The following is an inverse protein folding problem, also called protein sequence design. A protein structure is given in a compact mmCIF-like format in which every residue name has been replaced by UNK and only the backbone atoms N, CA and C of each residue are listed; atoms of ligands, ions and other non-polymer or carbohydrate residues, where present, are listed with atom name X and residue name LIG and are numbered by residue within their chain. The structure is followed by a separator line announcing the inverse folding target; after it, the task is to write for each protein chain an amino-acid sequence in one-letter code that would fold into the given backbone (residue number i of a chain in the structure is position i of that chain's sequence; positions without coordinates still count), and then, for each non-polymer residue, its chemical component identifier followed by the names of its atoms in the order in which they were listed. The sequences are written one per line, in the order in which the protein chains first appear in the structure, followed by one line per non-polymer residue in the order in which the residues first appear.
data_IF_506102792176
#
_entry.id   IF_506102792176
#
_cell.length_a   1.000
_cell.length_b   1.000
_cell.length_c   1.000
_cell.angle_alpha   90.00
_cell.angle_beta   90.00
_cell.angle_gamma   90.00
#
_symmetry.space_group_name_H-M   'P 1'
#
loop_
_entity.id
_entity.type
_entity.pdbx_description
1 polymer ?
#
# COMPACT_ATOMS: atom_id res chain seq x y z
N UNK A 1 -16.05 -9.92 -12.15
CA UNK A 1 -16.05 -9.16 -13.08
C UNK A 1 -15.73 -10.50 -14.69
N UNK A 2 -16.26 -10.83 -15.68
CA UNK A 2 -15.62 -11.96 -16.70
C UNK A 2 -14.90 -10.87 -17.97
N UNK A 3 -13.47 -11.29 -17.78
CA UNK A 3 -13.08 -10.93 -18.96
C UNK A 3 -13.18 -12.28 -20.11
N UNK A 4 -13.56 -12.15 -21.17
CA UNK A 4 -13.80 -13.08 -22.26
C UNK A 4 -12.28 -13.09 -22.95
N UNK A 5 -11.48 -14.18 -23.54
CA UNK A 5 -10.82 -14.36 -23.64
C UNK A 5 -10.62 -13.36 -25.32
N UNK A 6 -9.20 -12.58 -25.56
CA UNK A 6 -8.72 -12.09 -26.26
C UNK A 6 -9.79 -10.67 -26.49
N UNK A 7 -10.80 -10.63 -25.59
CA UNK A 7 -11.35 -9.17 -25.56
C UNK A 7 -10.99 -8.51 -23.91
N UNK A 8 -10.38 -6.93 -24.42
CA UNK A 8 -10.00 -5.86 -23.70
C UNK A 8 -11.40 -5.25 -23.05
N UNK A 9 -11.20 -5.69 -21.91
CA UNK A 9 -12.44 -4.60 -20.54
C UNK A 9 -11.71 -3.22 -20.59
N UNK A 10 -12.40 -1.95 -20.03
CA UNK A 10 -12.08 -0.92 -19.09
C UNK A 10 -12.42 -1.60 -17.56
N UNK A 11 -11.51 -1.29 -16.49
CA UNK A 11 -12.01 -1.15 -15.49
C UNK A 11 -11.73 -0.36 -14.47
N UNK A 12 -11.92 0.43 -14.19
CA UNK A 12 -12.00 1.24 -12.78
C UNK A 12 -11.41 0.01 -11.78
N UNK A 13 -9.93 1.17 -11.37
CA UNK A 13 -9.02 0.10 -10.55
C UNK A 13 -8.53 1.56 -9.50
N UNK A 14 -8.98 1.23 -7.99
CA UNK A 14 -8.65 2.26 -6.75
C UNK A 14 -7.16 2.28 -6.99
N UNK A 15 -6.34 2.99 -7.01
CA UNK A 15 -5.15 3.45 -6.85
C UNK A 15 -4.35 4.51 -6.10
N UNK A 16 -3.20 4.41 -5.20
CA UNK A 16 -2.68 5.45 -4.78
C UNK A 16 -1.31 5.75 -5.44
N UNK A 17 -0.85 6.38 -4.80
CA UNK A 17 0.43 7.32 -5.51
C UNK A 17 0.95 6.94 -4.36
N UNK A 18 2.47 5.60 -4.22
CA UNK A 18 3.08 5.50 -3.53
C UNK A 18 4.49 6.58 -3.19
N UNK A 19 4.51 7.52 -4.30
CA UNK A 19 5.78 8.91 -4.11
C UNK A 19 5.09 10.09 -4.53
N UNK A 20 5.05 10.91 -3.08
CA UNK A 20 4.83 12.03 -3.55
C UNK A 20 5.74 12.96 -4.56
N UNK A 21 5.03 14.26 -4.79
CA UNK A 21 5.61 14.88 -5.60
C UNK A 21 5.95 14.69 -7.28
N UNK A 22 5.32 13.62 -7.48
CA UNK A 22 5.52 12.98 -8.99
C UNK A 22 4.47 14.12 -9.58
N UNK A 23 4.60 14.03 -11.23
CA UNK A 23 3.74 14.96 -12.09
C UNK A 23 2.46 13.87 -11.89
N UNK A 24 0.98 14.58 -12.00
CA UNK A 24 -0.39 14.09 -11.74
C UNK A 24 -0.26 13.31 -12.67
N UNK A 25 -0.95 11.78 -13.00
CA UNK A 25 -0.90 11.18 -13.81
C UNK A 25 -1.72 11.52 -15.16
N UNK A 26 -1.32 11.68 -16.22
CA UNK A 26 -1.97 12.25 -17.35
C UNK A 26 -2.38 11.10 -18.41
N UNK A 27 -3.49 11.00 -19.17
CA UNK A 27 -3.97 9.57 -20.19
C UNK A 27 -2.77 9.83 -21.10
N UNK A 28 -1.69 10.87 -21.55
CA UNK A 28 -0.58 10.59 -22.82
C UNK A 28 0.56 10.07 -22.17
N UNK A 29 0.26 9.90 -20.37
CA UNK A 29 1.56 8.70 -19.94
C UNK A 29 1.64 6.81 -20.29
N UNK A 30 2.48 6.69 -20.65
CA UNK A 30 2.83 5.24 -20.83
C UNK A 30 2.73 4.50 -19.22
N UNK A 31 1.98 4.16 -19.16
CA UNK A 31 2.21 2.97 -18.00
C UNK A 31 2.15 1.48 -18.06
N UNK A 32 2.87 1.14 -17.23
CA UNK A 32 3.59 -0.23 -17.08
C UNK A 32 2.44 -0.84 -15.83
N UNK A 33 2.17 -2.31 -15.77
CA UNK A 33 2.23 -3.07 -14.76
C UNK A 33 3.45 -3.39 -14.12
N UNK A 34 3.76 -3.02 -13.10
CA UNK A 34 4.66 -3.74 -12.43
C UNK A 34 4.34 -4.85 -11.25
N UNK A 35 5.13 -5.61 -10.81
CA UNK A 35 5.22 -5.91 -9.86
C UNK A 35 5.45 -5.64 -8.34
N UNK A 36 5.05 -5.58 -7.18
CA UNK A 36 4.69 -4.77 -6.16
C UNK A 36 6.20 -5.19 -5.53
N UNK A 37 6.74 -5.78 -5.41
CA UNK A 37 7.89 -6.14 -5.02
C UNK A 37 9.31 -5.05 -5.65
N UNK A 38 9.09 -4.99 -7.23
CA UNK A 38 9.57 -4.19 -7.73
C UNK A 38 9.78 -2.72 -7.46
N UNK A 39 8.35 -2.23 -6.73
CA UNK A 39 8.36 -0.80 -6.60
C UNK A 39 8.41 -0.76 -4.79
N UNK A 40 8.19 -1.67 -3.88
CA UNK A 40 8.21 -1.82 -2.43
C UNK A 40 9.01 -3.19 -2.25
N UNK A 41 9.74 -2.92 -0.94
CA UNK A 41 9.75 -3.98 -0.25
C UNK A 41 9.26 -4.02 1.04
N UNK A 42 8.73 -2.78 1.54
CA UNK A 42 7.73 -2.54 2.95
C UNK A 42 6.54 -3.56 2.75
N UNK A 43 6.65 -4.98 3.83
CA UNK A 43 5.11 -5.03 3.91
C UNK A 43 4.19 -4.63 4.12
N UNK A 44 4.12 -3.41 4.60
CA UNK A 44 3.13 -2.83 5.34
C UNK A 44 2.52 -2.21 4.27
N UNK A 45 3.37 -1.64 3.08
CA UNK A 45 2.90 -1.14 2.03
C UNK A 45 1.77 -2.00 0.78
N UNK A 46 2.29 -3.33 1.29
CA UNK A 46 1.22 -4.20 0.48
C UNK A 46 0.23 -4.82 1.21
N UNK A 47 -0.03 -4.50 2.27
CA UNK A 47 -1.03 -4.88 3.43
C UNK A 47 -2.11 -4.16 2.64
N UNK A 48 -1.58 -2.34 2.93
CA UNK A 48 -2.26 -1.28 2.59
C UNK A 48 -2.88 -1.67 1.05
N UNK A 49 -1.98 -1.97 -0.09
CA UNK A 49 -2.60 -2.02 -0.83
C UNK A 49 -3.52 -3.41 -1.29
N UNK A 50 -3.54 -4.03 -0.53
CA UNK A 50 -4.51 -5.48 -0.12
C UNK A 50 -5.28 -4.94 0.07
N UNK A 51 -6.04 -4.24 1.26
CA UNK A 51 -6.69 -3.53 2.13
C UNK A 51 -7.56 -2.58 0.87
N UNK A 52 -6.95 -1.71 0.44
CA UNK A 52 -7.63 -1.20 -0.59
C UNK A 52 -8.60 -1.48 -1.77
N UNK A 53 -7.50 -2.81 -2.24
CA UNK A 53 -7.90 -3.44 -3.40
C UNK A 53 -8.95 -4.01 -3.01
N UNK A 54 -9.14 -4.85 -1.82
CA UNK A 54 -11.03 -5.38 -1.35
C UNK A 54 -11.70 -4.43 -1.16
N UNK A 55 -10.96 -3.03 -0.90
CA UNK A 55 -12.35 -1.87 -0.58
C UNK A 55 -12.56 -1.88 1.10
N UNK A 56 -11.59 -2.10 1.88
CA UNK A 56 -11.99 -2.21 2.88
C UNK A 56 -11.64 -0.81 3.66
N UNK A 57 -11.21 -0.10 2.86
CA UNK A 57 -10.49 1.33 3.49
C UNK A 57 -10.63 2.11 2.28
N UNK A 58 -11.32 3.53 2.42
CA UNK A 58 -11.16 4.61 1.24
C UNK A 58 -9.69 4.69 0.75
N UNK A 59 -9.82 5.63 -0.52
CA UNK A 59 -8.66 5.87 -1.50
C UNK A 59 -8.06 7.35 -0.46
N UNK A 60 -8.76 7.93 -0.23
CA UNK A 60 -8.00 8.79 0.22
C UNK A 60 -7.59 8.55 1.87
N UNK A 61 -7.86 7.84 2.51
CA UNK A 61 -7.15 7.83 3.89
C UNK A 61 -6.15 6.64 3.19
N UNK A 62 -5.89 5.69 2.52
CA UNK A 62 -5.57 4.53 1.88
C UNK A 62 -3.93 5.78 1.32
N UNK A 63 -4.37 6.92 0.48
CA UNK A 63 -3.68 7.78 -0.12
C UNK A 63 -2.65 8.44 1.08
N UNK A 64 -3.48 8.89 1.97
CA UNK A 64 -2.88 9.54 3.21
C UNK A 64 -1.56 8.33 3.83
N UNK A 65 -2.22 7.32 4.46
CA UNK A 65 -1.45 5.94 4.49
C UNK A 65 -0.17 5.51 4.04
N UNK A 66 -0.26 5.57 2.80
CA UNK A 66 0.68 5.63 1.53
C UNK A 66 2.14 6.69 2.28
N UNK A 67 1.58 7.74 1.88
CA UNK A 67 2.65 9.01 1.80
C UNK A 67 3.47 8.61 3.65
N UNK A 68 2.20 8.83 4.74
CA UNK A 68 3.13 8.20 5.65
C UNK A 68 4.47 7.09 5.70
N UNK A 69 3.92 6.01 5.10
CA UNK A 69 4.80 5.00 5.10
C UNK A 69 5.78 4.80 4.27
N UNK A 70 5.72 5.80 3.12
CA UNK A 70 6.47 5.68 2.03
C UNK A 70 7.84 7.16 1.93
N UNK A 71 6.85 8.08 2.47
CA UNK A 71 7.38 9.76 2.08
C UNK A 71 8.29 9.73 3.59
N UNK A 72 7.66 9.21 4.70
CA UNK A 72 7.95 9.29 6.13
C UNK A 72 7.20 10.98 6.48
N UNK A 73 6.05 11.08 5.81
CA UNK A 73 5.50 12.56 6.08
C UNK A 73 4.58 12.29 7.47
N UNK A 74 5.02 13.12 8.14
CA UNK A 74 3.88 13.44 9.19
C UNK A 74 2.94 13.72 9.44
N UNK A 75 1.71 13.47 10.21
CA UNK A 75 0.45 13.50 10.11
C UNK A 75 -0.17 15.23 10.28
N UNK A 76 0.45 16.13 10.80
CA UNK A 76 0.65 17.09 10.59
C UNK A 76 0.81 17.95 9.08
N UNK A 77 1.71 17.62 8.60
CA UNK A 77 2.50 18.09 7.02
C UNK A 77 1.09 17.21 5.92
N UNK A 78 0.60 16.62 6.30
CA UNK A 78 -0.40 16.13 5.73
C UNK A 78 -1.99 16.59 5.79
N UNK A 79 -1.89 16.90 7.34
CA UNK A 79 -3.10 17.98 7.21
C UNK A 79 -3.39 19.83 6.72
N UNK A 80 -1.96 19.66 6.74
CA UNK A 80 -1.61 21.19 5.57
C UNK A 80 -1.77 21.24 4.14
N UNK A 81 -1.45 19.76 3.91
CA UNK A 81 -2.19 19.19 2.18
C UNK A 81 -2.95 20.49 1.74
N UNK A 82 -3.17 20.88 0.79
CA UNK A 82 -4.21 21.24 0.05
C UNK A 82 -4.04 20.61 -1.12
N UNK A 83 -5.31 20.17 -1.57
CA UNK A 83 -5.49 19.63 -3.19
C UNK A 83 -5.45 20.40 -3.96
N UNK A 84 -6.24 21.85 -3.71
CA UNK A 84 -6.73 22.97 -4.94
C UNK A 84 -5.92 23.96 -4.00
N UNK A 85 -4.99 24.91 -4.29
CA UNK A 85 -4.52 25.98 -3.57
C UNK A 85 -5.28 27.02 -4.73
N UNK A 86 -6.44 27.95 -4.30
CA UNK A 86 -6.59 29.09 -5.34
C UNK A 86 -6.94 30.45 -4.61
N UNK A 87 -6.74 31.22 -5.06
CA UNK A 87 -6.81 32.22 -4.53
C UNK A 87 -8.12 33.09 -4.65
N UNK A 88 -8.76 32.49 -5.45
CA UNK A 88 -10.34 32.91 -5.57
C UNK A 88 -11.37 32.06 -4.44
N UNK A 89 -11.28 30.85 -5.11
CA UNK A 89 -11.76 30.15 -4.34
C UNK A 89 -11.49 29.18 -2.35
N UNK A 90 -10.78 29.79 -1.75
CA UNK A 90 -10.13 28.95 -0.93
C UNK A 90 -9.13 28.27 -1.20
N UNK A 91 -8.76 27.51 -0.37
CA UNK A 91 -8.06 26.44 -0.17
C UNK A 91 -9.18 24.85 0.33
N UNK A 92 -9.26 23.85 -0.95
CA UNK A 92 -9.26 22.71 -0.67
C UNK A 92 -8.57 21.70 0.28
N UNK A 93 -8.50 21.31 1.07
CA UNK A 93 -7.90 20.26 2.00
C UNK A 93 -7.47 19.07 1.14
N UNK A 94 -6.56 18.16 1.11
CA UNK A 94 -6.70 16.97 0.17
C UNK A 94 -7.24 16.17 1.39
N UNK A 95 -6.72 15.81 2.64
CA UNK A 95 -7.44 15.09 3.77
C UNK A 95 -8.70 15.78 4.86
N UNK A 96 -9.35 15.19 5.10
CA UNK A 96 -10.40 15.63 6.19
C UNK A 96 -9.71 15.00 7.75
N UNK A 97 -9.74 15.74 8.83
CA UNK A 97 -9.41 15.14 10.17
C UNK A 97 -9.87 13.89 10.01
N UNK A 98 -11.02 13.09 10.07
CA UNK A 98 -11.78 12.13 9.97
C UNK A 98 -11.02 10.91 8.96
N UNK A 99 -10.51 11.39 8.18
CA UNK A 99 -9.63 10.82 7.19
C UNK A 99 -8.08 10.84 7.14
N UNK A 100 -7.92 11.42 8.52
CA UNK A 100 -5.94 10.93 8.44
C UNK A 100 -6.07 10.06 10.13
N UNK A 101 -7.60 10.24 11.10
CA UNK A 101 -7.28 9.29 11.65
C UNK A 101 -7.31 8.32 11.43
N UNK A 102 -8.26 8.10 10.67
CA UNK A 102 -8.68 6.41 9.96
C UNK A 102 -7.23 5.90 9.55
N UNK A 103 -6.55 6.68 8.63
CA UNK A 103 -5.49 6.43 7.70
C UNK A 103 -4.30 5.95 9.48
N UNK A 104 -4.04 7.09 10.11
CA UNK A 104 -3.37 6.61 11.44
C UNK A 104 -3.59 5.10 12.08
N UNK A 105 -4.92 4.92 12.50
CA UNK A 105 -5.50 3.17 12.85
C UNK A 105 -5.27 2.17 11.40
N UNK A 106 -4.99 2.54 10.50
CA UNK A 106 -5.47 1.63 9.28
C UNK A 106 -3.29 1.80 8.87
N UNK A 107 -2.54 2.47 9.50
CA UNK A 107 -1.40 2.47 9.36
C UNK A 107 -0.81 1.52 10.61
N UNK A 108 -1.06 1.25 12.01
CA UNK A 108 -0.86 0.90 12.76
C UNK A 108 -1.22 -0.81 12.60
N UNK A 109 -2.55 -0.98 12.16
CA UNK A 109 -3.10 -2.44 11.49
C UNK A 109 -2.09 -2.86 10.42
N UNK A 110 -2.01 -2.45 9.44
CA UNK A 110 -1.02 -2.54 8.08
C UNK A 110 0.18 -3.08 8.76
N UNK A 111 0.83 -1.93 9.77
CA UNK A 111 2.26 -2.90 10.40
C UNK A 111 2.02 -3.79 11.07
N UNK A 112 1.01 -3.59 12.19
CA UNK A 112 1.05 -4.91 12.80
C UNK A 112 0.81 -6.65 11.87
N UNK A 113 0.28 -6.42 10.93
CA UNK A 113 0.02 -7.54 9.80
C UNK A 113 1.26 -7.59 9.09
N UNK A 114 1.52 -7.03 9.19
CA UNK A 114 3.16 -6.70 8.15
C UNK A 114 4.04 -7.28 9.40
N UNK A 115 4.33 -7.54 10.14
CA UNK A 115 5.18 -7.91 11.40
C UNK A 115 4.75 -9.54 11.60
N UNK A 116 3.18 -9.68 11.56
CA UNK A 116 2.71 -10.99 11.94
C UNK A 116 3.08 -11.75 11.03
N UNK A 117 3.12 -11.56 9.34
CA UNK A 117 3.93 -11.82 8.04
C UNK A 117 5.57 -12.65 8.60
N UNK A 118 5.97 -11.29 9.44
CA UNK A 118 7.55 -11.85 9.21
C UNK A 118 7.85 -12.94 10.20
N UNK A 119 6.94 -12.90 11.34
CA UNK A 119 6.95 -13.65 12.35
C UNK A 119 6.51 -15.12 12.12
N UNK A 120 5.61 -15.39 11.04
CA UNK A 120 5.23 -16.47 10.69
C UNK A 120 6.70 -17.34 9.59
N UNK A 121 7.20 -15.86 9.15
CA UNK A 121 7.87 -16.75 7.77
C UNK A 121 9.45 -17.22 8.33
N UNK A 122 9.94 -16.36 9.60
CA UNK A 122 10.86 -17.01 10.42
C UNK A 122 10.26 -17.77 11.50
N UNK A 123 9.39 -18.09 11.78
CA UNK A 123 9.03 -19.52 12.66
C UNK A 123 9.00 -20.72 11.67
N UNK A 124 8.15 -20.57 10.20
CA UNK A 124 8.52 -21.78 9.46
C UNK A 124 9.52 -21.96 8.77
N UNK A 125 10.87 -21.07 8.96
CA UNK A 125 12.36 -21.32 8.25
C UNK A 125 12.95 -21.94 9.07
N UNK A 126 12.45 -21.73 10.62
CA UNK A 126 12.87 -22.52 11.99
C UNK A 126 12.65 -23.85 12.39
N UNK A 127 11.57 -24.40 11.49
CA UNK A 127 10.67 -25.54 11.46
C UNK A 127 11.48 -26.38 10.35
N UNK A 128 12.22 -26.29 9.24
CA UNK A 128 12.45 -26.46 8.35
C UNK A 128 13.94 -26.97 8.30
N UNK A 129 14.29 -25.96 9.00
CA UNK A 129 15.93 -25.81 9.32
C UNK A 129 16.58 -26.86 10.52
N UNK A 130 15.40 -27.36 10.85
CA UNK A 130 15.39 -28.16 12.19
C UNK A 130 15.48 -29.87 11.55
N UNK A 131 15.06 -29.87 10.72
CA UNK A 131 15.72 -31.45 9.97
C UNK A 131 16.78 -31.64 9.43
N UNK A 132 17.76 -31.51 10.40
CA UNK A 132 18.80 -32.20 10.16
C UNK A 132 18.83 -34.10 10.05
N UNK A 133 18.72 -34.69 8.74
CA UNK A 133 18.52 -35.78 8.89
C UNK A 133 20.34 -36.28 8.99
N UNK A 134 20.03 -37.16 10.12
CA UNK A 134 20.62 -38.33 10.99
C UNK A 134 20.78 -39.24 9.87
N UNK A 135 21.35 -39.28 8.81
CA UNK A 135 21.37 -40.35 8.28
C UNK A 135 22.73 -41.52 9.10
N UNK A 136 22.10 -42.32 9.53
CA UNK A 136 22.56 -43.58 10.56
C UNK A 136 21.87 -44.42 9.62
N UNK A 137 22.09 -44.93 8.41
CA UNK A 137 22.11 -45.95 8.25
C UNK A 137 23.38 -46.97 8.53
N UNK A 138 23.66 -47.58 9.80
CA UNK A 138 24.39 -48.52 9.97
C UNK A 138 23.46 -49.65 9.56
N UNK A 139 24.33 -50.59 9.30
CA UNK A 139 23.84 -51.85 8.54
C UNK A 139 24.36 -52.50 7.24
#
# INVERSE_FOLDING_TARGET
MRVAPGRTTKMALNTVCLEHGKPEPNAKMKYTIAPLDQVTKDPAVAALCEALGNGAIAQNTAQAAAWHLTDDMSWNELAEKNRKESQYTGNEPYFTSFELRAASNVVGEVKRIAQNYQDKLESAEKTEGGLTLDNSYGG
#
